data_IF_767231306140
#
_entry.id   IF_767231306140
#
_cell.length_a   1.000
_cell.length_b   1.000
_cell.length_c   1.000
_cell.angle_alpha   90.00
_cell.angle_beta   90.00
_cell.angle_gamma   90.00
#
_symmetry.space_group_name_H-M   'P 1'
#
loop_
_entity.id
_entity.type
_entity.pdbx_description
1 polymer ?
#
# COMPACT_ATOMS: atom_id res chain seq x y z
N UNK A 1 -62.29 -39.66 15.46
CA UNK A 1 -61.54 -39.81 16.98
C UNK A 1 -60.52 -38.78 16.62
N UNK A 2 -59.88 -37.90 16.58
CA UNK A 2 -58.54 -37.06 16.73
C UNK A 2 -58.04 -36.27 17.65
N UNK A 3 -57.45 -37.16 18.99
CA UNK A 3 -56.88 -36.49 19.71
C UNK A 3 -55.74 -35.15 19.58
N UNK A 4 -55.75 -34.18 19.97
CA UNK A 4 -55.51 -33.04 19.77
C UNK A 4 -54.44 -33.01 21.22
N UNK A 5 -52.92 -33.55 21.31
CA UNK A 5 -52.10 -33.24 21.91
C UNK A 5 -51.28 -31.59 21.78
N UNK A 6 -51.97 -30.40 23.00
CA UNK A 6 -51.26 -29.62 23.31
C UNK A 6 -50.21 -29.18 24.15
N UNK A 7 -48.72 -29.18 23.17
CA UNK A 7 -47.47 -28.86 24.10
C UNK A 7 -48.01 -28.02 24.32
N UNK A 8 -47.56 -27.87 26.13
CA UNK A 8 -46.83 -26.17 26.67
C UNK A 8 -45.62 -25.99 26.33
N UNK A 9 -45.66 -24.43 25.64
CA UNK A 9 -44.10 -24.45 24.90
C UNK A 9 -43.75 -23.00 26.41
N UNK A 10 -42.89 -23.60 27.59
CA UNK A 10 -42.46 -22.50 28.82
C UNK A 10 -41.91 -21.33 27.81
N UNK A 11 -42.54 -19.73 28.45
CA UNK A 11 -42.06 -18.40 28.18
C UNK A 11 -40.98 -18.46 28.91
N UNK A 12 -39.47 -18.10 27.99
CA UNK A 12 -38.17 -17.86 28.76
C UNK A 12 -38.53 -16.25 27.91
N UNK A 13 -38.91 -15.65 28.43
CA UNK A 13 -38.46 -13.92 28.13
C UNK A 13 -37.58 -13.40 27.66
N UNK A 14 -37.44 -12.68 26.83
CA UNK A 14 -36.74 -11.47 26.39
C UNK A 14 -37.25 -10.60 25.76
N UNK A 15 -37.04 -9.28 26.36
CA UNK A 15 -37.92 -7.79 25.85
C UNK A 15 -37.78 -8.00 24.26
N UNK A 16 -38.49 -7.69 22.93
CA UNK A 16 -38.54 -7.56 22.08
C UNK A 16 -38.06 -5.90 21.93
N UNK A 17 -37.13 -5.10 21.66
CA UNK A 17 -36.83 -3.95 20.99
C UNK A 17 -37.56 -3.65 19.26
N UNK A 18 -39.33 -3.14 19.61
CA UNK A 18 -39.61 -2.13 18.76
C UNK A 18 -38.85 -1.83 17.58
N UNK A 19 -38.54 -2.04 16.97
CA UNK A 19 -37.82 -1.72 15.58
C UNK A 19 -39.32 -0.32 14.56
N UNK A 20 -39.57 0.49 14.67
CA UNK A 20 -40.40 1.21 14.22
C UNK A 20 -39.88 1.28 12.31
N UNK A 21 -40.69 0.48 11.46
CA UNK A 21 -40.64 0.46 10.60
C UNK A 21 -41.09 1.89 9.71
N UNK A 22 -40.99 3.23 9.34
CA UNK A 22 -40.94 4.19 8.33
C UNK A 22 -40.90 3.84 7.08
N UNK A 23 -42.08 3.22 6.65
CA UNK A 23 -42.34 3.09 5.17
C UNK A 23 -42.38 4.78 4.61
N UNK A 24 -41.77 5.18 3.76
CA UNK A 24 -40.94 6.66 3.14
C UNK A 24 -41.59 6.31 1.66
N UNK A 25 -42.50 6.21 1.02
CA UNK A 25 -42.69 7.00 -0.24
C UNK A 25 -42.11 7.85 -0.91
N UNK A 26 -40.84 7.85 -1.78
CA UNK A 26 -40.93 8.96 -2.60
C UNK A 26 -41.10 8.57 -3.88
N UNK A 27 -41.66 9.53 -4.50
CA UNK A 27 -42.23 9.63 -5.83
C UNK A 27 -40.77 9.71 -6.92
N UNK A 28 -40.66 9.14 -7.96
CA UNK A 28 -40.16 9.17 -8.76
C UNK A 28 -40.08 10.54 -10.07
N UNK A 29 -39.23 11.55 -9.48
CA UNK A 29 -39.81 12.52 -10.77
C UNK A 29 -37.89 12.26 -11.66
N UNK A 30 -38.33 11.33 -12.92
CA UNK A 30 -38.01 11.78 -14.09
C UNK A 30 -38.02 13.34 -14.42
N UNK A 31 -36.13 13.62 -14.63
CA UNK A 31 -36.00 14.79 -15.82
C UNK A 31 -34.29 14.44 -15.26
N UNK A 32 -33.58 13.84 -16.44
CA UNK A 32 -34.10 14.50 -17.93
C UNK A 32 -32.68 15.77 -17.90
N UNK A 33 -31.75 15.06 -18.19
CA UNK A 33 -30.60 16.63 -18.87
C UNK A 33 -29.52 15.57 -19.70
N UNK A 34 -29.12 15.46 -20.70
CA UNK A 34 -28.24 15.86 -21.39
C UNK A 34 -26.31 16.04 -21.42
N UNK A 35 -26.28 14.59 -21.83
CA UNK A 35 -25.54 15.07 -23.21
C UNK A 35 -24.08 16.17 -22.80
N UNK A 36 -23.28 15.65 -22.77
CA UNK A 36 -22.34 16.66 -23.55
C UNK A 36 -21.06 16.39 -22.32
N UNK A 37 -19.75 15.43 -22.48
CA UNK A 37 -18.39 15.25 -22.90
C UNK A 37 -17.45 14.15 -23.17
N UNK A 38 -17.89 14.24 -24.47
CA UNK A 38 -17.08 13.52 -25.43
C UNK A 38 -15.84 14.27 -26.41
N UNK A 39 -14.73 14.73 -25.41
CA UNK A 39 -13.58 15.06 -26.24
C UNK A 39 -12.09 14.81 -25.47
N UNK A 40 -11.59 14.00 -24.53
CA UNK A 40 -10.95 14.18 -23.90
C UNK A 40 -9.38 12.81 -24.31
N UNK A 41 -9.69 12.59 -25.69
CA UNK A 41 -9.40 11.41 -26.50
C UNK A 41 -7.22 11.26 -27.01
N UNK A 42 -7.24 12.22 -26.70
CA UNK A 42 -5.82 12.35 -27.40
C UNK A 42 -4.49 12.63 -26.61
N UNK A 43 -5.05 13.11 -25.07
CA UNK A 43 -3.49 13.48 -23.56
C UNK A 43 -3.34 12.24 -23.32
N UNK A 44 -4.18 10.92 -23.24
CA UNK A 44 -3.75 9.85 -22.45
C UNK A 44 -3.07 8.97 -23.21
N UNK A 45 -2.63 9.19 -24.89
CA UNK A 45 -1.80 8.19 -25.58
C UNK A 45 -0.45 8.75 -25.64
N UNK A 46 -0.32 10.32 -25.06
CA UNK A 46 0.93 11.24 -25.28
C UNK A 46 1.04 10.58 -23.81
N UNK A 47 0.76 10.20 -22.49
CA UNK A 47 1.54 10.40 -21.66
C UNK A 47 1.83 8.39 -21.83
N UNK A 48 0.95 7.82 -22.50
CA UNK A 48 1.41 6.23 -22.10
C UNK A 48 2.67 5.73 -22.98
N UNK A 49 2.91 6.80 -24.47
CA UNK A 49 3.89 7.12 -25.05
C UNK A 49 5.67 7.23 -24.36
N UNK A 50 5.43 8.23 -23.05
CA UNK A 50 6.16 9.26 -22.35
C UNK A 50 6.49 7.44 -21.68
N UNK A 51 5.70 6.87 -20.80
CA UNK A 51 5.99 5.84 -19.63
C UNK A 51 6.78 4.57 -20.80
N UNK A 52 6.76 4.55 -21.47
CA UNK A 52 7.75 3.56 -21.99
C UNK A 52 8.80 3.59 -22.49
N UNK A 53 9.48 4.67 -22.61
CA UNK A 53 10.59 5.45 -22.91
C UNK A 53 11.35 5.60 -21.83
N UNK A 54 10.64 5.40 -21.06
CA UNK A 54 11.22 5.73 -19.43
C UNK A 54 11.86 4.44 -18.94
N UNK A 55 11.51 3.16 -19.14
CA UNK A 55 11.69 1.69 -18.84
C UNK A 55 12.76 0.90 -20.02
N UNK A 56 12.69 1.26 -20.82
CA UNK A 56 14.04 1.41 -21.62
C UNK A 56 14.95 1.78 -21.73
N UNK A 57 15.67 2.87 -20.47
CA UNK A 57 16.34 3.84 -20.37
C UNK A 57 16.87 3.01 -18.76
N UNK A 58 16.32 2.57 -18.57
CA UNK A 58 17.10 1.87 -17.11
C UNK A 58 17.43 0.15 -16.86
N UNK A 59 17.43 -0.12 -18.15
CA UNK A 59 17.98 -1.74 -18.68
C UNK A 59 19.18 -1.36 -19.00
N UNK A 60 19.79 -0.26 -19.38
CA UNK A 60 21.06 -0.74 -20.29
C UNK A 60 22.40 0.02 -19.50
N UNK A 61 21.58 0.23 -17.69
CA UNK A 61 23.12 0.50 -16.96
C UNK A 61 23.91 -0.25 -16.54
N UNK A 62 23.80 -1.55 -17.26
CA UNK A 62 25.30 -2.61 -16.47
C UNK A 62 26.27 -2.41 -17.09
N UNK A 63 26.85 -2.21 -16.63
CA UNK A 63 28.62 -2.48 -16.94
C UNK A 63 29.59 -0.71 -17.96
N UNK A 64 30.36 0.21 -16.81
CA UNK A 64 31.26 0.61 -16.63
C UNK A 64 31.37 1.36 -15.78
N UNK A 65 32.46 0.60 -15.03
CA UNK A 65 33.42 0.90 -13.87
C UNK A 65 34.31 1.74 -14.41
N UNK A 66 34.47 2.73 -15.09
CA UNK A 66 35.46 3.66 -15.17
C UNK A 66 35.64 4.62 -14.24
N UNK A 67 36.38 4.55 -13.09
CA UNK A 67 37.82 5.38 -13.05
C UNK A 67 38.40 6.51 -13.76
N UNK A 68 37.41 7.61 -13.98
CA UNK A 68 38.08 8.87 -14.57
C UNK A 68 37.99 10.07 -13.82
N UNK A 69 39.48 10.35 -13.33
CA UNK A 69 40.19 11.31 -12.50
C UNK A 69 40.04 12.50 -13.42
N UNK A 70 39.90 14.03 -12.91
CA UNK A 70 40.43 15.39 -14.09
C UNK A 70 39.51 15.67 -14.89
N UNK A 71 39.74 17.15 -14.38
CA UNK A 71 38.29 17.87 -15.68
C UNK A 71 38.27 19.38 -15.28
N UNK A 72 39.61 19.86 -14.21
CA UNK A 72 39.42 21.32 -14.27
C UNK A 72 39.10 22.11 -15.81
N UNK A 73 38.27 22.69 -16.33
CA UNK A 73 38.44 23.56 -17.74
C UNK A 73 37.41 25.03 -17.31
N UNK A 74 38.16 25.85 -16.62
CA UNK A 74 38.21 26.84 -16.77
C UNK A 74 38.12 27.31 -18.21
N UNK A 75 36.93 27.44 -18.84
CA UNK A 75 36.68 27.97 -20.55
C UNK A 75 36.12 29.36 -20.32
N UNK A 76 36.61 30.63 -19.96
CA UNK A 76 36.38 31.68 -20.75
C UNK A 76 35.88 31.68 -21.50
N UNK A 77 33.99 32.49 -21.64
CA UNK A 77 33.19 32.51 -22.66
C UNK A 77 32.57 33.65 -23.00
N UNK A 78 33.14 34.95 -22.75
CA UNK A 78 33.05 35.90 -23.72
C UNK A 78 31.44 36.18 -24.15
N UNK A 79 30.70 37.19 -22.48
CA UNK A 79 30.95 38.98 -23.05
C UNK A 79 30.05 39.47 -23.70
N UNK A 80 29.05 38.54 -24.11
CA UNK A 80 28.08 38.86 -25.17
C UNK A 80 26.58 38.92 -24.43
N UNK A 81 25.92 40.19 -23.76
CA UNK A 81 24.79 40.58 -22.86
C UNK A 81 23.32 40.23 -23.89
N UNK A 82 23.42 39.21 -23.71
CA UNK A 82 22.19 38.49 -23.93
C UNK A 82 21.40 38.23 -22.73
N UNK A 83 20.43 39.17 -22.40
CA UNK A 83 18.95 39.17 -20.96
C UNK A 83 18.66 37.79 -21.36
N UNK A 84 18.62 36.79 -22.30
CA UNK A 84 17.88 35.54 -22.13
C UNK A 84 18.87 34.42 -21.57
N UNK A 85 20.41 34.29 -21.81
CA UNK A 85 21.37 33.47 -21.57
C UNK A 85 21.18 33.92 -20.24
N UNK A 86 21.07 35.10 -19.34
CA UNK A 86 21.62 35.16 -18.29
C UNK A 86 20.57 34.77 -17.14
N UNK A 87 18.75 34.29 -17.97
CA UNK A 87 18.03 33.79 -17.21
C UNK A 87 18.24 32.39 -17.25
N UNK A 88 18.43 31.76 -18.21
CA UNK A 88 18.75 30.38 -18.45
C UNK A 88 20.05 29.98 -17.18
N UNK A 89 21.03 31.02 -17.12
CA UNK A 89 22.08 30.43 -16.18
C UNK A 89 21.78 30.82 -14.50
N UNK A 90 21.16 31.71 -14.63
CA UNK A 90 20.48 31.90 -13.12
C UNK A 90 19.40 30.64 -13.13
N UNK A 91 18.70 30.21 -14.06
CA UNK A 91 17.54 28.54 -13.74
C UNK A 91 18.51 27.46 -13.62
N UNK A 92 20.16 27.63 -14.12
CA UNK A 92 21.08 26.48 -14.00
C UNK A 92 21.70 26.78 -12.20
N UNK A 93 21.38 27.41 -11.95
CA UNK A 93 22.44 27.93 -10.93
C UNK A 93 21.58 27.62 -9.87
N UNK A 94 20.20 27.79 -9.88
CA UNK A 94 19.17 27.23 -8.70
C UNK A 94 18.91 25.84 -8.99
N UNK A 95 18.77 25.56 -9.86
CA UNK A 95 18.67 24.01 -10.26
C UNK A 95 20.06 23.07 -9.77
N UNK A 96 21.18 23.42 -9.65
CA UNK A 96 22.48 22.85 -8.93
C UNK A 96 21.97 23.08 -7.57
N UNK A 97 21.90 24.20 -6.84
CA UNK A 97 21.68 24.26 -5.86
C UNK A 97 20.30 23.69 -5.09
N UNK A 98 19.22 23.44 -5.49
CA UNK A 98 18.37 22.25 -5.62
C UNK A 98 19.01 20.51 -4.73
N UNK A 99 19.69 20.38 -6.07
CA UNK A 99 20.39 19.31 -6.10
C UNK A 99 20.80 18.91 -4.58
N UNK A 100 22.38 19.99 -4.69
CA UNK A 100 23.19 20.00 -3.87
C UNK A 100 22.33 19.78 -2.18
N UNK A 101 21.13 20.51 -1.99
CA UNK A 101 20.53 20.21 -0.60
C UNK A 101 19.73 18.66 -0.69
N UNK A 102 19.15 18.06 -1.89
CA UNK A 102 18.43 16.75 -1.44
C UNK A 102 19.65 15.61 -1.50
N UNK A 103 20.72 15.96 -2.51
CA UNK A 103 21.88 15.10 -1.77
C UNK A 103 22.15 15.14 -0.17
N UNK A 104 22.18 16.38 0.24
CA UNK A 104 22.65 16.45 1.68
C UNK A 104 21.46 16.08 2.97
N UNK A 105 20.31 15.67 2.36
CA UNK A 105 18.71 15.52 3.09
C UNK A 105 18.88 14.01 3.01
N UNK A 106 19.47 13.64 1.65
CA UNK A 106 19.24 11.98 1.75
C UNK A 106 20.47 10.95 2.65
N UNK A 107 21.86 11.72 2.71
CA UNK A 107 23.08 11.55 3.18
C UNK A 107 22.76 11.37 5.11
N UNK A 108 21.58 11.92 5.35
CA UNK A 108 21.53 12.32 6.77
C UNK A 108 20.43 11.30 7.76
N UNK A 109 19.93 10.21 6.86
CA UNK A 109 19.43 8.88 7.06
C UNK A 109 20.03 7.75 7.58
N UNK A 110 21.28 7.55 7.29
CA UNK A 110 21.89 6.30 7.59
C UNK A 110 22.76 6.11 8.74
N UNK A 111 22.55 6.65 9.58
CA UNK A 111 23.42 6.31 11.42
C UNK A 111 22.70 5.48 12.23
N UNK A 112 23.46 4.20 11.95
CA UNK A 112 22.66 2.98 12.20
C UNK A 112 22.61 3.32 13.84
N UNK A 113 21.18 2.64 13.94
CA UNK A 113 21.11 2.09 15.16
C UNK A 113 21.37 0.38 15.24
N UNK A 114 22.62 0.72 15.76
CA UNK A 114 23.15 -0.77 16.29
C UNK A 114 22.83 -0.47 17.66
N UNK A 115 21.78 -1.32 18.45
CA UNK A 115 21.20 -1.96 19.64
C UNK A 115 23.15 -2.70 20.11
N UNK A 116 23.52 -2.30 21.02
CA UNK A 116 23.76 -2.95 21.82
C UNK A 116 24.03 -2.37 23.36
N UNK A 117 22.78 -3.30 23.78
CA UNK A 117 22.69 -3.20 25.29
C UNK A 117 23.93 -3.10 26.26
N UNK A 118 23.64 -2.36 27.31
CA UNK A 118 24.62 -2.62 28.52
C UNK A 118 24.08 -1.24 29.33
N UNK A 119 23.74 -1.54 30.26
CA UNK A 119 23.37 -0.92 32.12
C UNK A 119 24.83 0.12 31.86
N UNK A 120 24.49 0.92 32.81
CA UNK A 120 24.55 1.47 33.65
C UNK A 120 24.18 2.79 34.14
N UNK A 121 23.78 3.10 35.20
CA UNK A 121 23.71 4.26 36.14
C UNK A 121 25.01 5.56 35.78
N UNK A 122 24.16 6.89 35.48
CA UNK A 122 24.45 7.67 36.39
C UNK A 122 23.79 8.97 36.10
N UNK A 123 23.06 10.10 36.96
CA UNK A 123 23.26 11.69 37.36
C UNK A 123 24.60 12.15 36.45
N UNK A 124 23.93 13.21 35.66
CA UNK A 124 23.86 14.18 35.67
C UNK A 124 23.07 15.46 34.83
N UNK A 125 22.41 16.46 35.32
CA UNK A 125 22.22 17.72 34.75
C UNK A 125 22.91 18.08 33.28
N UNK A 126 22.35 18.83 32.99
CA UNK A 126 22.59 20.00 32.07
C UNK A 126 21.43 20.54 31.22
N UNK A 127 21.24 21.68 32.06
CA UNK A 127 20.32 22.42 31.21
C UNK A 127 21.14 22.98 30.04
N UNK A 128 20.79 23.00 28.36
CA UNK A 128 21.07 24.40 27.57
C UNK A 128 19.74 24.34 27.03
N UNK A 129 19.32 25.63 27.60
CA UNK A 129 19.06 26.65 26.61
C UNK A 129 19.80 26.91 25.29
N UNK A 130 19.07 26.34 24.45
CA UNK A 130 19.94 27.07 23.06
C UNK A 130 18.68 27.49 21.98
N UNK A 131 18.66 28.85 22.44
CA UNK A 131 17.76 30.05 21.27
C UNK A 131 18.81 30.38 20.44
N UNK A 132 18.13 29.77 18.97
CA UNK A 132 18.55 30.02 17.83
C UNK A 132 17.82 31.03 17.17
N UNK A 133 17.57 31.70 17.54
CA UNK A 133 17.44 32.97 16.99
C UNK A 133 18.00 32.91 15.47
N UNK A 134 17.42 32.38 14.56
CA UNK A 134 18.08 32.60 12.95
C UNK A 134 16.83 34.00 12.45
N UNK A 135 16.38 35.23 12.37
CA UNK A 135 16.59 36.21 11.90
C UNK A 135 16.83 36.31 10.29
N UNK A 136 15.67 35.96 9.22
CA UNK A 136 16.09 36.39 8.46
C UNK A 136 14.98 37.25 7.86
N UNK A 137 15.32 38.68 8.25
CA UNK A 137 14.52 39.44 7.61
C UNK A 137 14.72 39.44 5.69
N UNK A 138 14.08 38.94 4.74
CA UNK A 138 13.74 39.21 3.53
C UNK A 138 12.72 40.64 3.27
N UNK A 139 13.65 41.80 3.32
CA UNK A 139 13.27 42.69 2.78
C UNK A 139 13.06 43.33 1.92
N UNK A 140 12.42 42.61 0.44
CA UNK A 140 12.37 42.85 -0.92
C UNK A 140 11.62 43.64 -0.94
N UNK A 141 12.28 44.84 -1.35
CA UNK A 141 11.42 46.38 -1.74
C UNK A 141 10.05 46.02 -3.12
N UNK A 142 9.35 46.85 -2.70
CA UNK A 142 8.18 46.98 -3.51
C UNK A 142 8.38 48.37 -3.77
N UNK A 143 9.20 48.30 -5.38
CA UNK A 143 9.88 49.62 -5.82
C UNK A 143 8.44 50.40 -6.34
N UNK A 144 8.80 51.59 -5.76
CA UNK A 144 8.06 52.60 -6.42
C UNK A 144 8.23 52.60 -7.92
N UNK A 145 7.19 52.58 -9.03
CA UNK A 145 6.94 53.20 -10.77
C UNK A 145 5.94 53.63 -10.74
N UNK A 146 5.87 54.90 -10.75
CA UNK A 146 5.59 55.88 -11.68
C UNK A 146 4.23 56.29 -12.31
N UNK A 147 3.72 57.28 -11.93
CA UNK A 147 3.15 58.35 -13.47
C UNK A 147 2.27 57.98 -14.12
N UNK A 148 1.32 59.18 -14.33
CA UNK A 148 0.38 59.30 -15.48
C UNK A 148 -1.21 58.20 -15.04
N UNK A 149 -2.09 58.95 -14.97
CA UNK A 149 -2.47 60.53 -16.08
C UNK A 149 -3.13 61.35 -15.32
N UNK A 150 -3.40 62.36 -15.68
CA UNK A 150 -4.38 63.72 -15.56
C UNK A 150 -5.53 63.74 -16.27
N UNK A 151 -6.42 63.62 -15.99
CA UNK A 151 -7.86 64.74 -16.44
C UNK A 151 -8.33 65.27 -15.61
N UNK A 152 -8.52 66.50 -15.96
CA UNK A 152 -9.24 67.88 -15.45
C UNK A 152 -10.69 67.93 -15.81
N UNK A 153 -11.47 67.49 -15.20
CA UNK A 153 -12.74 67.99 -15.43
C UNK A 153 -13.67 68.78 -13.99
N UNK A 154 -12.93 70.04 -14.20
CA UNK A 154 -14.44 70.64 -13.06
C UNK A 154 -15.78 70.95 -14.29
N UNK A 155 -16.33 70.21 -13.10
CA UNK A 155 -18.17 70.93 -13.60
C UNK A 155 -18.62 71.20 -12.26
N UNK A 156 -18.85 72.18 -11.78
CA UNK A 156 -20.03 72.88 -11.29
C UNK A 156 -20.73 72.02 -9.67
N UNK A 157 -19.98 72.90 -8.64
CA UNK A 157 -20.38 72.90 -7.21
C UNK A 157 -22.19 73.31 -7.56
N UNK A 158 -23.10 72.30 -6.99
CA UNK A 158 -24.17 72.86 -6.52
C UNK A 158 -24.36 72.52 -4.87
N UNK A 159 -23.74 73.53 -3.88
CA UNK A 159 -23.52 73.68 -2.56
C UNK A 159 -25.37 73.17 -2.36
N UNK A 160 -25.25 71.95 -1.69
CA UNK A 160 -26.61 71.52 -0.62
C UNK A 160 -26.01 71.00 0.76
N UNK A 161 -25.98 71.51 1.97
CA UNK A 161 -25.89 71.64 2.97
C UNK A 161 -25.59 70.33 3.51
N UNK A 162 -25.00 69.49 3.95
CA UNK A 162 -25.26 68.46 4.93
C UNK A 162 -24.44 68.47 5.46
N UNK A 163 -23.57 69.00 6.86
CA UNK A 163 -22.20 68.95 7.16
C UNK A 163 -21.87 68.15 8.60
N UNK A 164 -22.70 66.81 8.77
CA UNK A 164 -22.58 66.52 9.47
C UNK A 164 -22.35 64.86 9.75
N UNK A 165 -21.56 63.92 8.34
CA UNK A 165 -21.51 62.89 8.48
C UNK A 165 -20.08 62.10 7.87
N UNK A 166 -19.18 63.42 8.24
CA UNK A 166 -17.91 62.94 7.29
C UNK A 166 -17.18 61.93 8.39
N UNK A 167 -16.81 62.05 9.81
CA UNK A 167 -16.68 61.44 10.72
C UNK A 167 -16.68 59.62 10.98
N UNK A 168 -17.87 59.62 10.84
CA UNK A 168 -18.42 58.34 10.81
C UNK A 168 -17.52 57.66 9.99
N UNK A 169 -17.98 57.94 8.39
CA UNK A 169 -17.21 57.08 7.42
C UNK A 169 -15.37 56.50 7.80
N UNK A 170 -14.83 57.29 8.27
CA UNK A 170 -13.49 56.94 8.53
C UNK A 170 -13.36 56.19 9.14
N UNK A 171 -14.46 55.75 10.49
CA UNK A 171 -13.97 54.98 11.53
C UNK A 171 -15.03 53.81 10.65
N UNK A 172 -15.60 53.43 10.09
CA UNK A 172 -16.37 52.58 9.46
C UNK A 172 -15.21 51.42 8.43
N UNK A 173 -14.88 52.42 7.61
CA UNK A 173 -13.40 51.98 6.79
C UNK A 173 -12.36 51.36 7.27
N UNK A 174 -11.97 51.53 9.11
CA UNK A 174 -11.21 51.25 9.60
C UNK A 174 -11.83 49.91 10.19
N UNK A 175 -13.11 49.56 10.67
CA UNK A 175 -13.72 48.57 10.94
C UNK A 175 -13.66 47.30 9.60
N UNK A 176 -13.62 47.82 8.59
CA UNK A 176 -14.18 47.17 7.63
C UNK A 176 -12.89 46.39 7.22
N UNK A 177 -11.94 47.31 7.39
CA UNK A 177 -10.38 47.10 7.01
C UNK A 177 -9.64 45.70 7.93
N UNK A 178 -10.01 45.86 9.65
CA UNK A 178 -10.07 45.04 10.25
C UNK A 178 -11.16 43.66 9.62
N UNK A 179 -12.02 43.59 9.58
CA UNK A 179 -13.28 42.83 9.21
C UNK A 179 -12.44 41.46 7.70
N UNK A 180 -12.15 42.63 7.25
CA UNK A 180 -11.54 42.12 5.65
C UNK A 180 -9.62 41.14 6.16
N UNK A 181 -9.29 41.53 7.61
CA UNK A 181 -7.99 40.88 7.86
C UNK A 181 -8.86 39.27 8.64
N UNK A 182 -9.59 39.72 9.44
CA UNK A 182 -10.59 38.45 10.00
C UNK A 182 -10.67 37.22 8.97
N UNK A 183 -11.44 37.60 8.55
CA UNK A 183 -11.83 37.11 7.03
C UNK A 183 -10.86 36.11 6.08
N UNK A 184 -9.88 36.90 6.24
CA UNK A 184 -8.38 36.18 5.53
C UNK A 184 -8.16 35.41 5.96
N UNK A 185 -7.54 35.57 7.81
CA UNK A 185 -7.24 34.51 8.37
C UNK A 185 -7.71 33.71 8.83
N UNK A 186 -9.26 33.66 8.99
CA UNK A 186 -9.71 32.19 8.90
C UNK A 186 -9.81 31.95 7.43
N UNK A 187 -9.91 32.37 6.09
CA UNK A 187 -10.11 31.63 5.04
C UNK A 187 -8.78 30.73 5.45
N UNK A 188 -7.45 30.90 5.45
CA UNK A 188 -6.10 30.68 5.96
C UNK A 188 -6.58 29.40 6.70
N UNK A 189 -7.01 29.44 7.90
CA UNK A 189 -7.00 28.46 8.63
C UNK A 189 -7.97 27.54 8.05
N UNK A 190 -9.57 27.53 7.19
CA UNK A 190 -9.86 26.43 6.69
C UNK A 190 -9.24 26.29 5.39
N UNK A 191 -8.40 26.63 4.93
CA UNK A 191 -7.39 26.16 3.60
C UNK A 191 -6.59 24.98 4.39
N UNK A 192 -5.96 25.61 5.72
CA UNK A 192 -5.04 24.54 6.25
C UNK A 192 -6.04 23.22 6.75
N UNK A 193 -6.71 23.25 7.26
CA UNK A 193 -7.88 22.15 7.89
C UNK A 193 -8.31 21.69 6.96
N UNK A 194 -8.45 22.19 5.80
CA UNK A 194 -9.04 21.07 4.66
C UNK A 194 -7.89 20.87 4.40
N UNK A 195 -6.79 20.82 3.79
CA UNK A 195 -5.49 20.23 3.62
C UNK A 195 -5.09 18.98 4.48
N UNK A 196 -5.13 19.41 5.94
CA UNK A 196 -5.20 18.24 6.97
C UNK A 196 -6.00 16.87 7.35
N UNK A 197 -7.32 17.59 6.26
CA UNK A 197 -8.59 16.39 6.92
C UNK A 197 -8.29 15.66 5.55
N UNK A 198 -7.89 15.94 4.56
CA UNK A 198 -7.54 15.18 3.25
C UNK A 198 -5.93 14.64 3.24
N UNK A 199 -5.26 15.22 4.05
CA UNK A 199 -3.92 13.91 4.34
C UNK A 199 -4.48 13.02 5.71
N UNK A 200 -5.38 12.71 6.25
CA UNK A 200 -5.63 12.39 7.07
C UNK A 200 -6.72 11.29 6.14
N UNK A 201 -7.48 11.50 5.53
CA UNK A 201 -8.22 10.70 4.43
C UNK A 201 -6.96 9.73 3.47
N UNK A 202 -6.74 10.16 3.12
CA UNK A 202 -5.49 9.55 2.41
C UNK A 202 -4.63 8.56 3.04
N UNK A 203 -3.70 9.08 4.76
CA UNK A 203 -3.46 8.05 5.44
C UNK A 203 -4.52 6.96 6.07
N UNK A 204 -5.54 6.91 6.13
CA UNK A 204 -6.73 6.22 6.64
C UNK A 204 -6.87 5.04 5.69
N UNK A 205 -7.15 5.70 4.30
CA UNK A 205 -7.51 4.86 3.41
C UNK A 205 -6.18 3.97 2.63
N UNK A 206 -4.87 4.25 3.22
CA UNK A 206 -3.48 3.70 3.44
C UNK A 206 -3.57 2.64 4.03
N UNK A 207 -3.57 3.17 5.26
CA UNK A 207 -3.87 1.80 6.45
C UNK A 207 -4.78 1.07 6.34
N UNK A 208 -5.93 0.94 5.64
CA UNK A 208 -7.22 0.25 5.43
C UNK A 208 -6.39 -0.52 4.25
N UNK A 209 -6.40 -0.24 2.96
CA UNK A 209 -5.66 -0.66 2.28
C UNK A 209 -4.84 -1.79 2.58
N UNK A 210 -3.28 -1.60 3.29
CA UNK A 210 -2.56 -2.20 4.37
C UNK A 210 -2.74 -3.44 5.32
N UNK A 211 -3.83 -3.10 5.57
CA UNK A 211 -5.00 -3.85 6.55
C UNK A 211 -5.56 -4.94 5.65
N UNK A 212 -6.26 -4.51 4.74
CA UNK A 212 -6.68 -5.26 3.89
C UNK A 212 -5.72 -6.24 3.05
N UNK A 213 -4.11 -6.03 2.48
CA UNK A 213 -3.62 -6.48 1.87
C UNK A 213 -2.86 -7.86 3.34
N UNK A 214 -2.68 -7.35 3.91
CA UNK A 214 -2.25 -8.18 4.78
C UNK A 214 -2.95 -9.22 5.16
N UNK A 215 -4.19 -9.13 5.42
CA UNK A 215 -5.36 -9.98 5.65
C UNK A 215 -5.43 -11.03 4.10
N UNK A 216 -5.47 -10.03 3.11
CA UNK A 216 -5.10 -11.03 2.04
C UNK A 216 -4.19 -11.82 1.93
N UNK A 217 -2.76 -11.99 2.47
CA UNK A 217 -1.33 -12.71 2.36
C UNK A 217 -1.96 -13.52 3.89
N UNK A 218 -2.46 -13.23 4.69
CA UNK A 218 -2.67 -14.20 6.00
C UNK A 218 -3.64 -15.68 5.33
N UNK A 219 -5.09 -14.84 4.80
CA UNK A 219 -5.79 -15.83 3.74
C UNK A 219 -5.09 -16.89 2.62
N UNK A 220 -4.10 -16.44 2.01
CA UNK A 220 -3.52 -17.18 1.35
C UNK A 220 -2.66 -18.14 2.26
N UNK A 221 -1.91 -17.95 3.00
CA UNK A 221 -1.20 -18.34 3.95
C UNK A 221 -1.46 -19.51 4.13
N UNK A 222 -3.34 -19.41 4.74
CA UNK A 222 -4.15 -20.24 5.60
C UNK A 222 -4.45 -21.22 4.67
N UNK A 223 -4.90 -20.99 3.28
CA UNK A 223 -5.62 -21.45 2.48
C UNK A 223 -4.07 -22.59 1.27
N UNK A 224 -2.68 -22.00 1.66
CA UNK A 224 -1.84 -23.27 1.29
C UNK A 224 -1.09 -24.17 2.48
N UNK A 225 -1.58 -23.79 3.67
CA UNK A 225 -1.57 -24.56 5.25
C UNK A 225 -2.68 -25.59 4.82
N UNK A 226 -4.19 -25.18 4.60
CA UNK A 226 -4.90 -26.09 4.07
C UNK A 226 -4.56 -26.91 3.16
N UNK A 227 -4.27 -26.70 1.54
CA UNK A 227 -3.64 -27.66 1.14
C UNK A 227 -2.83 -28.32 1.22
N UNK A 228 -2.00 -28.70 2.23
CA UNK A 228 -0.65 -29.32 2.32
C UNK A 228 -1.15 -30.38 3.33
N UNK A 229 -2.31 -29.87 4.13
CA UNK A 229 -2.96 -30.82 5.37
C UNK A 229 -3.68 -31.99 4.39
N UNK A 230 -4.21 -31.36 3.54
CA UNK A 230 -5.65 -32.06 2.67
C UNK A 230 -4.50 -33.11 1.91
N UNK A 231 -3.35 -32.60 1.14
CA UNK A 231 -2.49 -33.65 0.71
C UNK A 231 -1.62 -34.78 1.69
N UNK A 232 -1.32 -34.45 2.95
CA UNK A 232 -1.25 -34.78 3.97
C UNK A 232 -1.63 -36.42 4.56
N UNK A 233 -3.05 -35.53 4.28
CA UNK A 233 -4.36 -36.57 4.80
C UNK A 233 -4.89 -37.28 3.64
N UNK A 234 -4.33 -37.10 2.29
CA UNK A 234 -4.40 -37.83 1.32
C UNK A 234 -3.47 -39.09 0.83
N UNK A 235 -2.16 -38.74 1.64
CA UNK A 235 -1.53 -39.38 1.49
C UNK A 235 -0.92 -40.52 2.60
N UNK A 236 -1.58 -40.32 3.58
CA UNK A 236 -1.91 -41.23 4.65
C UNK A 236 -3.20 -42.00 4.27
N UNK A 237 -3.88 -41.76 3.68
CA UNK A 237 -5.18 -42.32 3.04
C UNK A 237 -4.61 -43.42 2.39
N UNK A 238 -3.93 -43.01 0.98
CA UNK A 238 -3.25 -43.96 0.05
C UNK A 238 -1.99 -44.55 0.75
N UNK A 239 -1.24 -44.92 2.11
CA UNK A 239 -0.51 -45.73 2.80
C UNK A 239 -1.59 -46.31 3.07
N UNK A 240 -2.76 -46.11 3.99
CA UNK A 240 -3.51 -46.91 4.40
C UNK A 240 -4.41 -47.91 4.02
N UNK A 241 -4.29 -47.53 2.64
CA UNK A 241 -4.99 -48.41 1.42
C UNK A 241 -3.99 -49.29 0.80
N UNK A 242 -2.59 -48.93 0.74
CA UNK A 242 -1.44 -49.66 0.00
C UNK A 242 -1.08 -50.75 1.59
N UNK A 243 -1.19 -50.30 2.25
CA UNK A 243 -0.92 -51.57 3.04
C UNK A 243 -1.37 -52.86 3.73
N UNK A 244 -2.51 -53.31 3.71
CA UNK A 244 -3.33 -54.36 3.28
C UNK A 244 -3.54 -54.75 1.77
N UNK A 245 -2.71 -54.05 0.66
CA UNK A 245 -2.55 -54.91 -0.35
C UNK A 245 -1.22 -55.50 -0.09
N UNK A 246 -0.44 -54.97 0.46
CA UNK A 246 0.95 -55.37 0.54
C UNK A 246 0.82 -56.45 1.75
N UNK A 247 0.23 -56.79 2.50
CA UNK A 247 -0.34 -57.76 3.70
C UNK A 247 -1.23 -58.40 2.67
N UNK A 248 -1.60 -58.52 1.54
CA UNK A 248 -2.43 -59.59 0.51
C UNK A 248 -1.54 -59.85 -0.05
N UNK A 249 -0.81 -59.79 -0.47
CA UNK A 249 0.23 -59.91 -1.30
C UNK A 249 0.80 -60.98 -1.19
N UNK A 250 1.82 -60.64 0.30
CA UNK A 250 2.54 -61.23 1.43
C UNK A 250 1.90 -62.36 1.64
N UNK A 251 0.82 -62.59 1.75
CA UNK A 251 -0.16 -63.61 2.42
C UNK A 251 -0.59 -64.80 1.20
N UNK A 252 -0.58 -63.84 0.16
CA UNK A 252 -0.78 -64.78 -1.36
C UNK A 252 0.76 -65.67 -1.50
N UNK A 253 1.90 -65.43 -1.34
CA UNK A 253 3.00 -65.92 -1.25
C UNK A 253 3.14 -66.50 -0.55
N UNK A 254 3.26 -66.76 0.83
CA UNK A 254 3.30 -67.50 1.67
C UNK A 254 2.27 -68.43 1.44
N UNK A 255 1.02 -68.53 1.07
CA UNK A 255 0.58 -69.81 0.63
C UNK A 255 0.67 -70.17 -0.37
N UNK A 256 1.57 -69.50 -1.44
CA UNK A 256 1.80 -70.19 -2.36
C UNK A 256 3.30 -71.00 -2.04
N UNK A 257 4.38 -70.58 -1.40
CA UNK A 257 5.04 -71.41 -0.85
C UNK A 257 4.70 -72.35 -0.06
N UNK A 258 3.70 -72.55 0.99
CA UNK A 258 3.10 -73.27 1.38
C UNK A 258 2.38 -74.65 0.53
N UNK A 259 1.68 -74.17 -0.55
CA UNK A 259 1.37 -75.31 -1.46
C UNK A 259 2.49 -76.01 -2.20
N UNK A 260 3.09 -75.11 -2.85
CA UNK A 260 5.04 -75.64 -3.25
C UNK A 260 5.42 -76.87 -2.11
N UNK A 261 5.46 -76.28 -1.03
CA UNK A 261 6.14 -77.18 0.17
C UNK A 261 5.51 -78.14 0.04
N UNK A 262 3.91 -78.33 0.25
CA UNK A 262 2.99 -79.19 0.10
C UNK A 262 3.01 -80.37 -0.83
N UNK A 263 3.36 -79.72 -2.10
CA UNK A 263 3.26 -81.00 -3.16
C UNK A 263 4.39 -81.36 -3.16
N UNK A 264 5.58 -80.56 -3.09
CA UNK A 264 7.16 -80.90 -3.04
C UNK A 264 7.37 -82.34 -1.80
N UNK A 265 6.81 -82.40 -1.01
CA UNK A 265 6.45 -83.66 0.19
C UNK A 265 5.55 -84.49 -0.19
N UNK A 266 4.56 -83.84 -0.63
CA UNK A 266 3.60 -85.02 -1.71
C UNK A 266 4.41 -85.87 -2.85
N UNK A 267 4.95 -85.20 -3.32
CA UNK A 267 6.19 -85.95 -4.45
C UNK A 267 7.15 -86.49 -4.33
N UNK A 268 7.69 -86.38 -2.69
CA UNK A 268 8.73 -86.95 -2.16
C UNK A 268 8.64 -87.99 -1.35
N UNK A 269 7.20 -88.35 -0.75
CA UNK A 269 7.07 -89.70 -0.60
C UNK A 269 5.94 -90.62 -1.57
N UNK A 270 5.45 -90.06 -2.35
CA UNK A 270 5.31 -90.98 -3.55
C UNK A 270 6.51 -91.58 -4.49
N UNK A 271 7.20 -90.81 -4.70
CA UNK A 271 8.69 -91.39 -4.93
C UNK A 271 9.22 -91.92 -3.88
N UNK A 272 9.30 -92.11 -3.02
CA UNK A 272 10.10 -92.67 -1.94
C UNK A 272 9.54 -94.52 -1.78
N UNK A 273 7.64 -94.16 -1.84
CA UNK A 273 6.94 -95.21 -1.74
C UNK A 273 7.04 -96.21 -3.05
N UNK A 274 7.26 -95.33 -4.20
CA UNK A 274 7.42 -96.18 -5.45
C UNK A 274 8.89 -97.36 -5.57
N UNK A 275 9.86 -96.32 -5.24
CA UNK A 275 11.33 -96.53 -4.78
C UNK A 275 11.09 -98.00 -4.13
N UNK A 276 10.51 -97.76 -3.35
CA UNK A 276 10.52 -99.01 -2.03
C UNK A 276 9.85 -100.18 -2.81
N UNK A 277 8.99 -99.79 -3.30
CA UNK A 277 8.22 -100.91 -3.79
C UNK A 277 9.01 -102.13 -5.48
N UNK A 278 9.53 -101.02 -6.30
CA UNK A 278 10.30 -101.44 -7.25
C UNK A 278 11.89 -102.23 -6.51
N UNK A 279 12.31 -101.75 -5.90
CA UNK A 279 13.20 -103.01 -5.13
C UNK A 279 13.03 -103.42 -3.56
N UNK A 280 12.22 -104.26 -3.85
CA UNK A 280 12.30 -104.88 -2.52
C UNK A 280 13.65 -105.50 -1.94
N UNK A 281 14.52 -104.51 -1.32
CA UNK A 281 15.45 -104.67 -0.72
C UNK A 281 15.84 -106.22 -0.04
N UNK A 282 16.34 -106.86 -1.49
CA UNK A 282 17.08 -108.61 -1.69
C UNK A 282 17.25 -108.67 0.02
N UNK A 283 16.46 -109.21 0.81
CA UNK A 283 16.35 -109.63 2.28
C UNK A 283 16.63 -111.41 2.00
N UNK A 284 17.53 -111.46 1.32
CA UNK A 284 18.23 -112.86 0.80
C UNK A 284 19.59 -113.24 0.58
N UNK A 285 19.92 -113.24 1.74
CA UNK A 285 20.59 -114.24 2.24
C UNK A 285 21.31 -113.65 3.88
N UNK A 286 21.23 -114.94 4.67
CA UNK A 286 21.40 -115.63 4.73
C UNK A 286 23.38 -116.04 5.38
#
# INVERSE_FOLDING_TARGET
>A
MATTYYYYFEEGGRPATTTTTTERTTTERRDGRSDDDDDDGDDGRRRRRRRLLRRRRDDDDEETNDDDDGGDDDDDDDGRDDKTTSRRRRRRRRRRRRRRRLRRRDDDDDDGDDDDDDNDDDDDDDDHDDDDEDGYNDDDGDYDDDDNDYDDDDYYTTTTTTTTTTTTTTRLRRLLLRLRRLLLRRRRLLRRLRLRRLRLRRRLRLLLLLRLLLLLILLLLLLRLLLLLLLLLLLILLLLLLLPLVLLLLLLLLLYYYIYCYFYFFFFNFYFYYYYQQFPWENKKS
#
